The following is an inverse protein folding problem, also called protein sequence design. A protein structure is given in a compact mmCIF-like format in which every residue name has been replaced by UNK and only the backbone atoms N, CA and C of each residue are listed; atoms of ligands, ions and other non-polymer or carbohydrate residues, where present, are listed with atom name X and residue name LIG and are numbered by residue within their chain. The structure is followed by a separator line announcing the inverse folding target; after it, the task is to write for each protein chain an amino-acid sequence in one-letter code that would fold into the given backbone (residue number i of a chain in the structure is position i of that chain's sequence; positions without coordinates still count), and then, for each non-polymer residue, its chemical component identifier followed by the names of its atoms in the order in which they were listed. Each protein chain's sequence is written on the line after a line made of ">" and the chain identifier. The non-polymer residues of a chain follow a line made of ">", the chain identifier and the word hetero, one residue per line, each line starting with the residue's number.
data_IF_280673380986
#
_entry.id   IF_280673380986
#
_cell.length_a   1.000
_cell.length_b   1.000
_cell.length_c   1.000
_cell.angle_alpha   90.00
_cell.angle_beta   90.00
_cell.angle_gamma   90.00
#
_symmetry.space_group_name_H-M   'P 1'
#
loop_
_entity.id
_entity.type
_entity.pdbx_description
1 polymer ?
#
# COMPACT_ATOMS: atom_id res chain seq x y z
N UNK A 1 -29.85 53.41 -15.91
CA UNK A 1 -30.63 52.32 -16.80
C UNK A 1 -29.00 51.41 -17.40
N UNK A 2 -28.91 50.59 -16.90
CA UNK A 2 -27.63 49.66 -17.58
C UNK A 2 -28.52 48.45 -17.99
N UNK A 3 -28.73 48.34 -19.55
CA UNK A 3 -29.14 47.18 -20.59
C UNK A 3 -28.23 46.57 -20.17
N UNK A 4 -27.81 45.61 -19.55
CA UNK A 4 -26.75 44.77 -19.81
C UNK A 4 -28.16 43.05 -19.77
N UNK A 5 -28.48 42.96 -20.80
CA UNK A 5 -29.34 42.08 -21.11
C UNK A 5 -28.71 40.62 -21.14
N UNK A 6 -29.06 39.77 -20.40
CA UNK A 6 -28.62 38.46 -20.38
C UNK A 6 -27.78 37.69 -21.67
N UNK A 7 -26.77 37.62 -21.72
CA UNK A 7 -26.36 37.03 -22.65
C UNK A 7 -25.92 35.48 -22.99
N UNK A 8 -27.03 34.89 -21.99
CA UNK A 8 -26.95 33.68 -22.05
C UNK A 8 -27.98 32.97 -23.07
N UNK A 9 -27.23 32.12 -24.21
CA UNK A 9 -28.19 31.27 -25.04
C UNK A 9 -28.86 30.64 -24.82
N UNK A 10 -30.19 30.58 -25.50
CA UNK A 10 -31.40 29.92 -24.67
C UNK A 10 -31.43 28.62 -24.92
N UNK A 11 -31.51 27.75 -24.42
CA UNK A 11 -31.46 26.43 -24.28
C UNK A 11 -32.02 25.68 -25.56
N UNK A 12 -31.13 25.28 -26.39
CA UNK A 12 -31.83 24.69 -28.24
C UNK A 12 -31.94 23.28 -27.73
N UNK A 13 -33.32 22.64 -28.32
CA UNK A 13 -33.21 21.37 -28.28
C UNK A 13 -32.75 20.18 -28.64
N UNK A 14 -31.63 20.60 -29.26
CA UNK A 14 -30.52 19.57 -29.88
C UNK A 14 -30.98 18.90 -30.91
N UNK A 15 -29.45 17.66 -30.71
CA UNK A 15 -30.26 16.48 -31.93
C UNK A 15 -31.07 15.59 -31.24
N UNK A 16 -32.06 14.91 -31.23
CA UNK A 16 -32.63 14.04 -30.94
C UNK A 16 -31.85 12.56 -30.60
N UNK A 17 -32.30 12.12 -29.33
CA UNK A 17 -31.29 11.25 -28.96
C UNK A 17 -31.54 9.62 -29.83
N UNK A 18 -30.49 9.00 -30.51
CA UNK A 18 -30.31 7.86 -31.23
C UNK A 18 -30.74 6.60 -30.26
N UNK A 19 -30.39 7.10 -28.76
CA UNK A 19 -30.77 5.50 -28.10
C UNK A 19 -31.35 5.52 -26.82
N UNK A 20 -32.39 4.93 -26.88
CA UNK A 20 -33.86 4.82 -25.97
C UNK A 20 -32.99 4.75 -24.34
N UNK A 21 -33.88 5.55 -23.21
CA UNK A 21 -33.35 5.25 -22.08
C UNK A 21 -33.06 3.54 -21.67
N UNK A 22 -34.03 2.45 -21.92
CA UNK A 22 -34.22 1.28 -22.74
C UNK A 22 -32.69 0.79 -23.04
N UNK A 23 -32.10 1.03 -24.09
CA UNK A 23 -30.90 0.77 -24.55
C UNK A 23 -29.77 1.21 -23.42
N UNK A 24 -29.84 2.38 -22.68
CA UNK A 24 -28.61 2.73 -21.58
C UNK A 24 -28.49 1.70 -20.74
N UNK A 25 -30.02 1.52 -20.27
CA UNK A 25 -30.20 0.52 -18.93
C UNK A 25 -29.57 -0.61 -19.50
N UNK A 26 -29.76 -1.51 -20.50
CA UNK A 26 -29.44 -2.55 -21.33
C UNK A 26 -27.73 -2.25 -21.40
N UNK A 27 -27.23 -1.50 -22.02
CA UNK A 27 -25.79 -1.61 -22.26
C UNK A 27 -24.92 -1.30 -20.46
N UNK A 28 -25.75 -0.66 -19.50
CA UNK A 28 -25.06 -0.60 -18.06
C UNK A 28 -25.37 -2.03 -17.45
N UNK A 29 -26.47 -2.56 -17.37
CA UNK A 29 -26.30 -4.04 -17.73
C UNK A 29 -25.30 -4.94 -17.95
N UNK A 30 -25.35 -4.87 -18.93
CA UNK A 30 -24.26 -5.74 -19.90
C UNK A 30 -22.50 -5.65 -18.69
N UNK A 31 -22.37 -4.14 -19.18
CA UNK A 31 -21.13 -3.78 -18.03
C UNK A 31 -20.83 -4.26 -16.72
N UNK A 32 -22.06 -4.51 -15.83
CA UNK A 32 -21.97 -4.60 -14.91
C UNK A 32 -22.21 -6.16 -14.38
N UNK A 33 -23.14 -7.23 -15.69
CA UNK A 33 -23.29 -8.40 -15.28
C UNK A 33 -22.46 -8.96 -15.63
N UNK A 34 -21.75 -9.22 -16.87
CA UNK A 34 -21.07 -9.65 -17.67
C UNK A 34 -19.60 -9.75 -17.82
N UNK A 35 -18.56 -10.55 -18.25
CA UNK A 35 -17.60 -10.90 -18.13
C UNK A 35 -17.26 -11.55 -19.72
N UNK A 36 -16.13 -10.81 -20.74
CA UNK A 36 -15.53 -11.43 -21.38
C UNK A 36 -15.70 -13.00 -21.48
N UNK A 37 -15.60 -13.77 -20.56
CA UNK A 37 -14.68 -14.89 -20.51
C UNK A 37 -15.42 -15.30 -19.06
N UNK A 38 -15.78 -16.44 -18.97
CA UNK A 38 -16.18 -17.31 -17.42
C UNK A 38 -15.63 -17.07 -16.47
N UNK A 39 -16.02 -16.20 -15.36
CA UNK A 39 -15.28 -16.02 -14.33
C UNK A 39 -13.76 -14.90 -14.40
N UNK A 40 -13.61 -14.69 -15.74
CA UNK A 40 -13.07 -13.66 -15.88
C UNK A 40 -12.78 -12.50 -16.78
N UNK A 41 -11.66 -11.17 -16.83
CA UNK A 41 -11.71 -10.46 -17.78
C UNK A 41 -12.51 -9.46 -17.92
N UNK A 42 -12.73 -8.49 -18.26
CA UNK A 42 -13.11 -7.25 -18.46
C UNK A 42 -13.38 -6.58 -19.94
N UNK A 43 -14.50 -6.48 -19.90
CA UNK A 43 -14.69 -5.36 -21.02
C UNK A 43 -14.30 -4.27 -21.56
N UNK A 44 -13.11 -3.99 -22.16
CA UNK A 44 -12.85 -2.74 -22.70
C UNK A 44 -14.04 -2.34 -23.42
N UNK A 45 -13.69 -0.35 -24.02
CA UNK A 45 -14.83 0.13 -24.40
C UNK A 45 -14.54 -0.46 -26.06
N UNK A 46 -13.55 -0.88 -26.76
CA UNK A 46 -13.53 -1.88 -28.23
C UNK A 46 -13.58 -3.18 -28.17
N UNK A 47 -13.13 -3.58 -27.11
CA UNK A 47 -13.71 -5.15 -27.13
C UNK A 47 -15.29 -5.14 -27.19
N UNK A 48 -15.91 -4.41 -26.02
CA UNK A 48 -17.57 -4.12 -26.03
C UNK A 48 -18.38 -3.92 -27.08
N UNK A 49 -17.79 -2.84 -27.88
CA UNK A 49 -18.29 -2.37 -29.13
C UNK A 49 -18.47 -3.52 -30.02
N UNK A 50 -16.94 -4.36 -30.14
CA UNK A 50 -16.80 -5.19 -30.81
C UNK A 50 -18.05 -6.09 -31.12
N UNK A 51 -17.94 -6.70 -29.98
CA UNK A 51 -18.98 -7.49 -29.59
C UNK A 51 -20.25 -7.60 -30.04
N UNK A 52 -20.38 -6.23 -28.85
CA UNK A 52 -22.10 -6.02 -29.34
C UNK A 52 -22.35 -5.82 -30.49
N UNK A 53 -21.49 -5.21 -31.42
CA UNK A 53 -21.61 -5.55 -33.15
C UNK A 53 -21.67 -6.87 -34.02
N UNK A 54 -21.42 -7.75 -33.02
CA UNK A 54 -21.69 -8.93 -33.67
C UNK A 54 -22.87 -9.67 -32.75
N UNK A 55 -23.35 -9.58 -32.19
CA UNK A 55 -24.43 -9.66 -31.07
C UNK A 55 -25.46 -8.42 -30.81
N UNK A 56 -25.99 -8.00 -31.53
CA UNK A 56 -26.33 -7.24 -31.65
C UNK A 56 -27.93 -6.91 -30.66
N UNK A 57 -28.83 -8.14 -30.46
CA UNK A 57 -29.46 -8.81 -29.68
C UNK A 57 -29.46 -8.11 -28.46
N UNK A 58 -28.22 -8.48 -27.46
CA UNK A 58 -27.75 -8.52 -26.43
C UNK A 58 -28.29 -7.09 -25.70
N UNK A 59 -28.15 -5.92 -26.58
CA UNK A 59 -28.23 -4.15 -25.81
C UNK A 59 -29.55 -3.65 -27.01
N UNK A 60 -30.12 -4.71 -28.19
CA UNK A 60 -30.83 -3.69 -28.87
C UNK A 60 -29.80 -3.14 -29.78
N UNK A 61 -29.04 -3.45 -30.48
CA UNK A 61 -28.07 -2.18 -30.96
C UNK A 61 -26.96 -2.26 -31.10
N UNK A 62 -25.87 -1.67 -32.36
CA UNK A 62 -24.46 -1.45 -32.30
C UNK A 62 -23.61 -0.10 -31.72
N UNK A 63 -23.55 -0.31 -30.48
CA UNK A 63 -23.04 1.13 -30.03
C UNK A 63 -21.50 1.46 -30.43
N UNK A 64 -21.61 2.54 -31.03
CA UNK A 64 -19.67 2.70 -31.12
C UNK A 64 -18.90 2.71 -29.85
N UNK A 65 -17.79 2.90 -29.49
CA UNK A 65 -16.77 3.21 -28.69
C UNK A 65 -17.34 4.50 -27.96
N UNK A 66 -17.48 5.38 -28.38
CA UNK A 66 -18.08 6.39 -27.96
C UNK A 66 -18.90 6.59 -27.38
N UNK A 67 -20.37 6.31 -28.37
CA UNK A 67 -21.57 5.49 -27.68
C UNK A 67 -21.38 5.32 -26.02
N UNK A 68 -20.95 4.34 -26.06
CA UNK A 68 -20.36 3.89 -24.93
C UNK A 68 -20.25 4.17 -23.80
N UNK A 69 -18.76 4.89 -24.17
CA UNK A 69 -18.09 5.67 -23.36
C UNK A 69 -19.04 6.81 -22.95
N UNK A 70 -19.92 7.67 -23.50
CA UNK A 70 -20.30 8.68 -22.98
C UNK A 70 -22.17 7.80 -22.43
N UNK A 71 -22.50 7.22 -22.29
CA UNK A 71 -23.28 6.30 -21.22
C UNK A 71 -22.90 5.94 -20.25
N UNK A 72 -21.61 5.56 -20.06
CA UNK A 72 -21.13 4.62 -18.93
C UNK A 72 -20.46 6.40 -18.28
N UNK A 73 -20.02 7.28 -18.89
CA UNK A 73 -19.88 8.50 -18.01
C UNK A 73 -20.90 8.79 -17.59
N UNK A 74 -22.01 9.16 -18.30
CA UNK A 74 -23.32 9.90 -17.94
C UNK A 74 -24.03 9.01 -16.62
N UNK A 75 -23.49 7.97 -16.22
CA UNK A 75 -23.86 7.03 -15.01
C UNK A 75 -22.85 6.90 -14.28
N UNK A 76 -21.71 7.80 -14.38
CA UNK A 76 -20.40 7.73 -13.53
C UNK A 76 -19.67 6.60 -13.35
N UNK A 77 -20.25 5.61 -14.53
CA UNK A 77 -19.90 4.13 -14.44
C UNK A 77 -18.10 4.41 -14.98
N UNK A 78 -17.44 3.12 -14.56
CA UNK A 78 -15.49 2.82 -15.08
C UNK A 78 -15.50 1.11 -15.12
N UNK A 79 -16.23 0.60 -15.33
CA UNK A 79 -16.48 -0.78 -15.37
C UNK A 79 -15.38 -1.30 -15.96
N UNK A 80 -14.28 -0.41 -16.92
CA UNK A 80 -12.94 -0.93 -17.85
C UNK A 80 -12.08 -0.39 -16.73
N UNK A 81 -12.31 0.36 -15.46
CA UNK A 81 -11.16 0.71 -14.99
C UNK A 81 -11.16 -0.60 -13.93
N UNK A 82 -9.92 -1.04 -13.21
CA UNK A 82 -9.79 -1.13 -11.80
C UNK A 82 -8.85 -0.53 -11.17
N UNK A 83 -9.42 -0.64 -9.44
CA UNK A 83 -8.76 0.00 -8.56
C UNK A 83 -8.20 -1.04 -7.59
N UNK A 84 -6.85 -0.96 -7.04
CA UNK A 84 -6.64 -1.74 -5.98
C UNK A 84 -7.35 -1.13 -4.84
N UNK A 85 -7.62 -1.84 -3.79
CA UNK A 85 -8.07 -1.45 -2.29
C UNK A 85 -7.65 -2.57 -1.41
N UNK A 86 -7.50 -2.16 -0.09
CA UNK A 86 -7.10 -2.58 0.69
C UNK A 86 -7.83 -3.48 1.52
N UNK A 87 -7.81 -4.65 1.46
CA UNK A 87 -8.71 -5.67 2.06
C UNK A 87 -7.99 -5.53 3.60
N UNK A 88 -8.85 -4.88 4.30
CA UNK A 88 -8.43 -5.24 5.65
C UNK A 88 -8.53 -6.74 6.63
N UNK A 89 -7.36 -7.19 7.00
CA UNK A 89 -7.59 -8.36 7.28
C UNK A 89 -6.65 -8.78 8.68
N UNK A 90 -6.01 -7.75 8.99
CA UNK A 90 -5.35 -7.52 10.31
C UNK A 90 -6.40 -6.98 11.47
N UNK A 91 -7.10 -7.58 12.60
CA UNK A 91 -8.19 -7.15 13.21
C UNK A 91 -7.53 -5.92 14.11
N UNK A 92 -5.95 -5.85 14.67
CA UNK A 92 -5.12 -4.73 15.13
C UNK A 92 -4.90 -3.50 13.77
N UNK A 93 -5.38 -3.34 12.81
CA UNK A 93 -4.59 -2.57 11.88
C UNK A 93 -4.52 -1.32 12.31
N UNK A 94 -6.20 -0.85 12.83
CA UNK A 94 -6.16 0.42 13.02
C UNK A 94 -4.98 0.83 14.57
N UNK A 95 -5.38 0.17 15.03
CA UNK A 95 -4.46 0.33 16.37
C UNK A 95 -2.85 -0.07 16.56
N UNK A 96 -2.57 -0.50 15.33
CA UNK A 96 -0.60 -0.70 15.10
C UNK A 96 -0.41 0.48 13.84
N UNK A 97 -1.44 0.74 13.20
CA UNK A 97 -1.04 2.00 12.46
C UNK A 97 -1.26 3.19 13.20
N UNK A 98 -1.89 3.36 14.02
CA UNK A 98 -2.18 4.93 14.74
C UNK A 98 -1.11 4.86 15.40
N UNK A 99 -0.17 3.49 16.76
CA UNK A 99 1.11 3.80 16.73
C UNK A 99 1.99 3.82 16.12
N UNK A 100 2.29 3.57 14.65
CA UNK A 100 3.50 3.94 14.33
C UNK A 100 3.42 5.70 13.39
N UNK A 101 2.17 6.07 13.57
CA UNK A 101 2.01 7.32 13.41
C UNK A 101 2.66 8.28 14.40
N UNK A 102 2.28 7.96 15.82
CA UNK A 102 2.24 8.37 17.42
C UNK A 102 3.77 8.25 16.74
N UNK A 103 4.55 6.85 16.45
CA UNK A 103 6.06 7.18 16.79
C UNK A 103 6.90 7.88 15.81
N UNK A 104 6.32 7.98 14.42
CA UNK A 104 6.69 8.92 13.85
C UNK A 104 6.45 10.20 13.71
N UNK A 105 5.30 10.76 14.83
CA UNK A 105 5.05 12.17 15.02
C UNK A 105 6.42 12.54 16.17
N UNK A 106 5.94 11.50 17.18
CA UNK A 106 7.72 11.74 18.24
C UNK A 106 8.24 10.40 18.29
N UNK A 107 9.51 10.60 17.47
CA UNK A 107 10.38 9.51 16.90
C UNK A 107 11.40 9.39 18.18
N UNK A 108 11.42 7.88 18.51
CA UNK A 108 13.20 8.03 19.50
C UNK A 108 14.17 8.26 18.86
N UNK A 109 15.44 8.75 19.34
CA UNK A 109 16.39 8.94 18.97
C UNK A 109 16.80 8.12 17.94
N UNK A 110 16.76 6.44 17.87
CA UNK A 110 17.54 5.77 17.15
C UNK A 110 16.42 4.64 16.50
N UNK A 111 15.68 5.68 15.72
CA UNK A 111 14.42 4.90 15.09
C UNK A 111 15.11 4.67 13.75
N UNK A 112 14.48 3.19 13.29
CA UNK A 112 15.44 2.52 11.84
C UNK A 112 14.25 2.04 12.02
N UNK A 113 14.04 1.81 10.22
CA UNK A 113 13.32 1.22 9.28
C UNK A 113 13.91 0.08 8.74
N UNK A 114 13.69 -1.34 8.36
CA UNK A 114 14.15 -2.28 8.02
C UNK A 114 13.11 -3.20 7.17
N UNK A 115 13.74 -3.35 5.91
CA UNK A 115 13.31 -4.13 5.26
C UNK A 115 14.01 -4.76 4.15
N UNK A 116 13.60 -5.94 3.16
CA UNK A 116 14.04 -6.84 2.67
C UNK A 116 13.79 -6.34 0.91
N UNK A 117 14.88 -5.78 -0.11
CA UNK A 117 13.84 -5.76 -1.48
C UNK A 117 14.63 -7.12 -2.17
N UNK A 118 13.75 -7.75 -1.99
CA UNK A 118 14.54 -9.15 -2.77
C UNK A 118 14.44 -9.48 -3.93
N UNK A 119 15.18 -10.31 -4.89
CA UNK A 119 14.70 -10.40 -6.19
C UNK A 119 14.94 -9.38 -7.53
N UNK A 120 16.15 -8.65 -7.01
CA UNK A 120 16.49 -7.56 -8.10
C UNK A 120 17.23 -8.39 -8.97
N UNK A 121 16.34 -8.26 -10.00
CA UNK A 121 17.02 -8.56 -10.92
C UNK A 121 18.02 -8.66 -11.94
N UNK A 122 19.45 -8.89 -12.40
CA UNK A 122 20.45 -9.09 -12.96
C UNK A 122 20.16 -9.37 -14.96
N UNK A 123 20.26 -7.87 -15.22
CA UNK A 123 19.70 -7.75 -16.24
C UNK A 123 21.10 -7.39 -17.66
N UNK A 124 21.56 -8.27 -18.02
CA UNK A 124 23.29 -7.87 -19.32
C UNK A 124 22.11 -7.32 -20.34
N UNK A 125 22.03 -6.81 -21.28
CA UNK A 125 22.08 -5.94 -22.40
C UNK A 125 22.76 -6.20 -23.20
N UNK A 126 22.51 -7.11 -24.87
CA UNK A 126 23.82 -7.29 -25.39
C UNK A 126 24.66 -6.25 -26.44
N UNK A 127 23.62 -5.20 -26.38
CA UNK A 127 24.03 -3.68 -27.27
C UNK A 127 24.01 -2.66 -26.37
N UNK A 128 25.05 -1.43 -26.16
CA UNK A 128 25.06 -0.62 -25.45
C UNK A 128 24.00 0.30 -25.59
N UNK A 129 23.28 1.08 -24.48
CA UNK A 129 22.47 2.26 -24.70
C UNK A 129 23.17 3.24 -25.88
N UNK A 130 22.07 3.47 -26.45
CA UNK A 130 22.27 5.06 -27.71
C UNK A 130 21.73 5.81 -27.41
N UNK A 131 22.34 7.23 -27.62
CA UNK A 131 21.37 8.13 -27.29
C UNK A 131 20.91 8.91 -28.79
N UNK A 132 20.15 9.54 -28.79
CA UNK A 132 18.92 10.48 -29.42
C UNK A 132 19.92 11.90 -29.89
N UNK A 133 20.61 12.13 -30.85
CA UNK A 133 21.27 13.54 -30.96
C UNK A 133 20.62 14.88 -30.72
N UNK A 134 19.44 14.85 -31.24
CA UNK A 134 18.16 15.43 -31.08
C UNK A 134 17.35 16.00 -29.92
N UNK A 135 17.19 14.88 -28.98
CA UNK A 135 16.24 15.18 -27.41
C UNK A 135 17.03 14.19 -26.48
N UNK A 136 18.54 13.97 -26.65
CA UNK A 136 19.52 13.32 -25.49
C UNK A 136 18.57 12.02 -25.04
N UNK A 137 17.50 11.54 -25.62
CA UNK A 137 16.31 10.25 -25.24
C UNK A 137 17.72 9.15 -25.20
N UNK A 138 17.86 8.65 -23.83
CA UNK A 138 18.50 7.12 -23.90
C UNK A 138 17.58 6.47 -24.48
N UNK A 139 18.01 5.20 -25.52
CA UNK A 139 17.28 4.55 -26.22
C UNK A 139 18.19 2.81 -25.25
N UNK A 140 17.28 2.06 -25.18
CA UNK A 140 17.64 1.19 -23.99
C UNK A 140 17.17 -0.10 -25.18
N UNK A 141 18.42 -1.07 -25.15
CA UNK A 141 17.88 -2.76 -26.31
C UNK A 141 16.79 -3.07 -25.47
N UNK A 142 15.80 -3.89 -26.46
CA UNK A 142 14.78 -4.42 -26.06
C UNK A 142 15.09 -5.67 -25.34
N UNK A 143 15.83 -6.73 -25.39
CA UNK A 143 16.64 -8.02 -25.24
C UNK A 143 17.58 -7.68 -24.23
N UNK A 144 17.27 -9.05 -23.34
CA UNK A 144 17.81 -9.03 -22.27
C UNK A 144 18.84 -10.65 -21.78
N UNK A 145 19.10 -10.63 -21.24
CA UNK A 145 19.46 -12.18 -20.77
C UNK A 145 20.03 -11.56 -18.81
N UNK A 146 18.82 -12.61 -18.70
CA UNK A 146 18.84 -12.88 -17.40
C UNK A 146 20.07 -13.62 -16.71
N UNK A 147 20.98 -13.19 -16.00
CA UNK A 147 21.72 -13.56 -15.01
C UNK A 147 21.84 -14.15 -13.61
N UNK A 148 20.62 -13.81 -12.87
CA UNK A 148 20.60 -14.37 -11.45
C UNK A 148 19.75 -12.92 -10.77
N UNK A 149 19.92 -13.11 -9.61
CA UNK A 149 19.22 -12.04 -8.88
C UNK A 149 19.28 -11.68 -7.55
N UNK A 150 19.29 -10.44 -7.30
CA UNK A 150 20.36 -10.11 -6.13
C UNK A 150 19.50 -9.91 -4.59
N UNK A 151 19.69 -9.51 -3.54
CA UNK A 151 19.17 -8.86 -2.55
C UNK A 151 19.11 -8.09 -1.47
N UNK A 152 18.68 -6.88 -1.45
CA UNK A 152 18.74 -5.49 -0.08
C UNK A 152 18.17 -5.62 0.89
N UNK A 153 18.87 -6.03 1.93
CA UNK A 153 19.16 -5.99 2.89
C UNK A 153 19.36 -4.35 3.64
N UNK A 154 18.32 -3.75 4.26
CA UNK A 154 18.59 -2.24 4.64
C UNK A 154 18.12 -1.39 5.74
N UNK A 155 18.51 -0.66 6.72
CA UNK A 155 18.09 0.00 7.58
C UNK A 155 18.40 1.34 7.22
N UNK A 156 17.12 2.01 7.19
CA UNK A 156 17.01 3.42 6.99
C UNK A 156 17.03 4.41 8.26
N UNK A 157 17.71 5.14 8.56
CA UNK A 157 17.56 5.61 9.83
C UNK A 157 16.26 6.96 9.83
N UNK A 158 15.71 7.22 10.53
CA UNK A 158 14.71 8.14 10.63
C UNK A 158 15.17 9.66 10.78
N UNK A 159 16.36 9.66 11.72
CA UNK A 159 16.35 11.31 12.32
C UNK A 159 17.63 11.68 11.18
N UNK A 160 18.34 11.39 10.24
CA UNK A 160 19.54 11.84 9.26
C UNK A 160 18.91 11.14 7.65
N UNK A 161 18.64 10.19 7.50
CA UNK A 161 17.75 9.37 6.75
C UNK A 161 19.06 8.72 5.88
N UNK A 162 19.80 8.25 6.58
CA UNK A 162 21.40 7.51 6.12
C UNK A 162 20.58 6.10 6.01
N UNK A 163 21.65 5.24 5.68
CA UNK A 163 21.03 3.92 5.11
C UNK A 163 22.19 3.22 5.43
N UNK A 164 22.17 1.68 6.57
CA UNK A 164 22.87 1.10 6.12
C UNK A 164 22.21 -0.16 5.18
N UNK A 165 22.97 -0.52 4.18
CA UNK A 165 22.31 -1.57 3.34
C UNK A 165 23.21 -2.42 3.19
N UNK A 166 22.94 -3.94 2.28
CA UNK A 166 23.84 -4.45 2.34
C UNK A 166 23.27 -5.71 1.34
N UNK A 167 23.88 -5.80 -0.19
CA UNK A 167 23.72 -6.76 -0.98
C UNK A 167 24.03 -8.27 -0.70
N UNK A 168 22.96 -9.23 -0.35
CA UNK A 168 23.21 -10.34 -0.26
C UNK A 168 22.91 -11.48 -1.55
N UNK A 169 23.09 -12.45 -1.63
CA UNK A 169 22.85 -13.61 -2.45
C UNK A 169 21.52 -14.13 -2.03
N UNK A 170 21.01 -14.38 -0.67
CA UNK A 170 19.80 -14.55 -0.41
C UNK A 170 18.98 -13.60 0.59
N UNK A 171 18.25 -13.96 1.61
CA UNK A 171 17.23 -13.20 2.23
C UNK A 171 16.72 -14.34 2.99
N UNK A 172 17.41 -15.41 3.37
CA UNK A 172 16.96 -16.52 4.92
C UNK A 172 17.50 -15.69 5.63
N UNK A 173 16.70 -16.66 7.24
CA UNK A 173 16.92 -15.97 8.29
C UNK A 173 18.05 -15.87 9.03
N UNK A 174 19.02 -16.32 8.43
CA UNK A 174 20.67 -16.46 8.75
C UNK A 174 21.32 -14.98 7.97
N UNK A 175 20.91 -14.83 7.41
CA UNK A 175 21.60 -13.74 6.18
C UNK A 175 21.20 -12.64 6.99
N UNK A 176 19.66 -12.62 7.19
CA UNK A 176 19.10 -11.57 8.07
C UNK A 176 19.65 -11.53 9.20
N UNK A 177 19.89 -12.33 10.50
CA UNK A 177 20.55 -12.20 11.34
C UNK A 177 21.47 -11.84 11.66
N UNK A 178 22.09 -11.94 10.69
CA UNK A 178 23.62 -11.97 10.34
C UNK A 178 23.89 -10.19 9.94
N UNK A 179 22.68 -9.88 8.82
CA UNK A 179 22.81 -8.36 9.00
C UNK A 179 22.54 -7.15 9.63
N UNK A 180 21.64 -7.88 10.70
CA UNK A 180 20.40 -7.36 12.00
C UNK A 180 22.27 -6.72 13.12
N UNK A 181 22.74 -8.30 13.30
CA UNK A 181 23.90 -7.87 14.42
C UNK A 181 24.96 -6.99 13.47
N UNK A 182 25.64 -7.19 12.83
CA UNK A 182 26.53 -5.70 11.57
C UNK A 182 25.86 -4.58 12.10
N UNK A 183 24.25 -4.22 11.59
CA UNK A 183 23.32 -2.83 11.73
C UNK A 183 23.87 -2.52 13.46
N UNK A 184 23.12 -3.44 14.32
CA UNK A 184 23.52 -2.80 15.76
C UNK A 184 24.87 -2.61 16.08
N UNK A 185 25.33 -3.10 15.73
CA UNK A 185 27.31 -3.22 15.93
C UNK A 185 27.94 -1.30 16.10
N UNK A 186 26.95 -0.92 14.67
CA UNK A 186 27.07 0.38 14.22
C UNK A 186 26.37 1.27 15.29
N UNK A 187 25.67 0.91 15.83
CA UNK A 187 24.82 1.69 16.73
C UNK A 187 25.05 2.00 17.97
N UNK A 188 25.33 3.02 18.97
CA UNK A 188 25.52 2.96 20.03
C UNK A 188 24.98 1.68 21.72
N UNK A 189 26.08 1.81 21.97
CA UNK A 189 25.70 0.37 22.72
C UNK A 189 25.05 0.59 23.81
N UNK A 190 24.94 1.24 24.76
CA UNK A 190 23.89 2.35 25.83
C UNK A 190 22.96 2.81 25.34
N UNK A 191 22.32 2.75 24.29
CA UNK A 191 21.09 3.20 23.90
C UNK A 191 19.97 2.38 23.68
N UNK A 192 18.97 2.46 23.79
CA UNK A 192 17.66 1.68 22.96
C UNK A 192 17.65 2.09 21.49
N UNK A 193 17.42 0.94 20.83
CA UNK A 193 17.22 1.27 19.31
C UNK A 193 15.80 0.40 18.77
N UNK A 194 15.06 1.47 18.16
CA UNK A 194 13.76 1.04 17.38
C UNK A 194 13.64 0.65 16.31
N UNK A 195 13.29 -0.20 15.93
CA UNK A 195 13.28 -1.18 14.30
C UNK A 195 11.57 -1.14 14.45
N UNK A 196 11.29 -0.32 12.82
CA UNK A 196 9.87 -0.44 12.45
C UNK A 196 10.05 -1.67 11.62
N UNK A 197 9.56 -3.21 11.09
CA UNK A 197 9.32 -4.45 10.38
C UNK A 197 8.17 -4.82 9.85
N UNK A 198 8.27 -5.36 8.93
CA UNK A 198 7.18 -6.07 8.56
C UNK A 198 7.04 -7.62 9.17
N UNK A 199 5.75 -7.96 9.02
CA UNK A 199 5.30 -9.47 10.13
C UNK A 199 5.94 -10.48 9.21
N UNK A 200 7.00 -10.24 8.49
CA UNK A 200 7.62 -11.69 7.67
C UNK A 200 7.99 -12.56 8.88
N UNK A 201 8.02 -13.84 8.50
CA UNK A 201 8.37 -14.59 9.63
C UNK A 201 9.50 -14.92 10.44
N UNK A 202 10.51 -14.77 9.23
CA UNK A 202 11.98 -14.15 9.77
C UNK A 202 12.15 -13.41 11.03
N UNK A 203 11.37 -12.13 11.06
CA UNK A 203 11.10 -11.37 11.81
C UNK A 203 10.73 -11.00 12.87
N UNK A 204 9.87 -12.52 13.65
CA UNK A 204 8.87 -12.87 14.49
C UNK A 204 9.35 -14.24 14.77
N UNK A 205 10.41 -15.00 14.05
CA UNK A 205 10.93 -16.72 14.56
C UNK A 205 11.88 -16.16 16.26
N UNK A 206 11.26 -17.32 16.96
CA UNK A 206 12.16 -17.85 18.33
C UNK A 206 13.55 -17.53 17.74
N UNK A 207 14.40 -17.90 16.58
CA UNK A 207 15.93 -17.12 16.32
C UNK A 207 16.44 -16.11 16.45
N UNK A 208 15.03 -14.92 16.17
CA UNK A 208 15.34 -13.57 16.13
C UNK A 208 15.23 -13.14 17.39
N UNK A 209 14.54 -13.64 18.24
CA UNK A 209 14.04 -13.07 19.78
C UNK A 209 15.77 -13.55 20.52
N UNK A 210 16.10 -14.83 19.97
CA UNK A 210 17.55 -15.12 20.82
C UNK A 210 19.09 -13.92 20.23
N UNK A 211 18.52 -14.02 18.77
CA UNK A 211 19.61 -12.18 18.35
C UNK A 211 19.39 -11.32 19.25
N UNK A 212 18.11 -10.92 19.64
CA UNK A 212 17.80 -9.69 20.05
C UNK A 212 18.29 -9.88 21.77
N UNK A 213 17.82 -10.98 22.20
CA UNK A 213 18.80 -11.01 23.26
C UNK A 213 20.22 -10.60 23.61
N UNK A 214 20.76 -11.70 22.34
CA UNK A 214 21.98 -11.87 22.79
C UNK A 214 23.05 -10.23 22.43
N UNK A 215 22.10 -9.01 20.96
CA UNK A 215 22.80 -8.12 21.30
C UNK A 215 22.48 -6.84 22.55
N UNK A 216 21.31 -7.05 22.78
CA UNK A 216 20.68 -6.47 23.78
C UNK A 216 21.47 -6.62 25.27
N UNK A 217 22.22 -8.00 25.63
CA UNK A 217 23.33 -8.71 26.31
C UNK A 217 22.34 -9.07 27.50
N UNK A 218 20.76 -9.55 27.83
CA UNK A 218 20.02 -10.43 28.45
C UNK A 218 20.15 -11.44 28.49
N UNK A 219 19.47 -12.36 28.84
CA UNK A 219 18.87 -14.01 28.54
C UNK A 219 17.64 -13.73 27.97
N UNK A 220 17.82 -14.73 26.98
CA UNK A 220 16.36 -14.94 25.89
C UNK A 220 15.79 -15.95 26.51
N UNK A 221 14.29 -15.26 26.60
CA UNK A 221 13.80 -16.74 27.30
C UNK A 221 13.03 -17.72 26.39
N UNK A 222 13.03 -19.18 27.42
CA UNK A 222 13.26 -20.80 26.57
C UNK A 222 12.17 -20.28 25.61
N UNK A 223 12.10 -21.43 24.85
CA UNK A 223 11.46 -21.33 23.74
C UNK A 223 10.29 -22.12 23.86
N UNK A 224 9.73 -22.76 25.19
CA UNK A 224 9.09 -23.31 25.59
C UNK A 224 8.00 -21.59 26.11
N UNK A 225 8.47 -21.15 26.78
CA UNK A 225 7.80 -19.70 27.09
C UNK A 225 7.23 -18.74 25.94
N UNK A 226 8.31 -18.59 24.88
CA UNK A 226 7.70 -18.00 23.70
C UNK A 226 7.46 -19.04 22.50
N UNK A 227 6.43 -20.31 22.95
CA UNK A 227 5.93 -21.01 22.03
C UNK A 227 5.18 -20.70 21.14
N UNK A 228 4.15 -19.80 21.28
CA UNK A 228 3.35 -18.65 20.51
C UNK A 228 3.84 -17.47 20.06
N UNK A 229 3.64 -17.12 18.79
CA UNK A 229 3.64 -16.20 18.28
C UNK A 229 3.46 -15.00 18.81
N UNK A 230 2.52 -14.86 19.18
CA UNK A 230 1.66 -13.87 19.90
C UNK A 230 2.52 -13.45 21.10
N UNK A 231 3.44 -13.89 21.87
CA UNK A 231 4.50 -14.25 22.69
C UNK A 231 5.53 -13.64 22.36
N UNK A 232 5.89 -14.27 21.20
CA UNK A 232 7.20 -13.61 20.43
C UNK A 232 7.03 -12.11 20.41
N UNK A 233 6.24 -11.93 19.92
CA UNK A 233 5.94 -10.33 18.83
C UNK A 233 5.54 -9.57 20.63
N UNK A 234 4.78 -9.47 21.78
CA UNK A 234 4.79 -9.13 22.60
C UNK A 234 6.07 -9.04 23.40
N UNK A 235 7.05 -10.03 23.31
CA UNK A 235 8.24 -9.85 24.01
C UNK A 235 9.29 -9.17 22.90
N UNK A 236 9.13 -8.77 22.03
CA UNK A 236 10.09 -8.18 20.58
C UNK A 236 9.73 -6.46 20.97
N UNK A 237 8.52 -6.68 21.15
CA UNK A 237 7.73 -5.19 21.27
C UNK A 237 7.91 -4.17 22.62
N UNK A 238 8.12 -5.38 23.64
CA UNK A 238 8.50 -5.02 24.80
C UNK A 238 9.75 -3.43 24.80
N UNK A 239 9.49 -3.17 25.75
CA UNK A 239 10.20 -1.42 25.96
C UNK A 239 11.26 -1.66 27.32
N UNK A 240 11.83 -2.95 27.75
CA UNK A 240 12.54 -3.56 29.24
C UNK A 240 13.79 -3.62 28.43
N UNK A 241 14.27 -3.83 27.54
CA UNK A 241 15.45 -4.07 26.65
C UNK A 241 15.37 -3.29 25.70
N UNK A 242 16.87 -3.07 25.26
CA UNK A 242 17.80 -2.37 24.47
C UNK A 242 17.52 -2.55 23.43
N UNK A 243 16.71 -3.18 22.43
CA UNK A 243 15.89 -3.53 21.05
C UNK A 243 14.33 -3.44 21.39
N UNK A 244 13.87 -3.00 20.24
CA UNK A 244 12.38 -2.52 20.72
C UNK A 244 11.77 -2.70 19.43
N UNK A 245 10.76 -3.91 18.81
CA UNK A 245 10.47 -3.48 17.19
C UNK A 245 9.02 -3.64 17.44
N UNK A 246 8.58 -2.86 16.12
CA UNK A 246 7.69 -1.86 16.11
C UNK A 246 7.05 -2.75 14.88
N UNK A 247 6.05 -3.44 15.06
CA UNK A 247 5.51 -4.35 13.78
C UNK A 247 4.29 -3.33 12.93
N UNK A 248 4.62 -3.43 11.49
CA UNK A 248 3.74 -2.93 10.67
C UNK A 248 2.25 -4.20 10.88
N UNK A 249 1.44 -3.46 10.53
CA UNK A 249 0.28 -4.40 10.35
C UNK A 249 0.08 -4.96 8.92
N UNK A 250 -0.77 -6.42 9.09
CA UNK A 250 -0.38 -6.81 7.95
C UNK A 250 -0.99 -6.05 6.65
N UNK A 251 -0.37 -6.11 5.53
CA UNK A 251 -0.79 -5.68 4.33
C UNK A 251 -0.50 -4.06 4.42
N UNK A 252 0.07 -3.34 5.52
CA UNK A 252 0.78 -2.45 5.61
C UNK A 252 1.98 -1.63 5.50
N UNK A 253 3.18 -2.81 4.61
CA UNK A 253 4.13 -2.39 4.05
C UNK A 253 4.86 -0.66 4.07
N UNK A 254 3.12 -0.51 3.29
CA UNK A 254 3.59 1.52 2.83
C UNK A 254 3.84 2.70 4.24
N UNK A 255 3.48 1.64 5.10
CA UNK A 255 3.83 2.27 6.29
C UNK A 255 5.48 2.32 6.91
N UNK A 256 5.92 1.51 6.42
CA UNK A 256 7.52 1.41 6.54
C UNK A 256 8.24 2.51 5.84
N UNK A 257 8.56 3.28 6.30
CA UNK A 257 9.45 4.53 5.49
C UNK A 257 10.67 4.04 4.58
N UNK A 258 11.41 2.89 4.68
CA UNK A 258 12.49 2.77 3.66
C UNK A 258 12.18 1.96 2.41
N UNK A 259 10.61 1.68 2.00
CA UNK A 259 9.77 1.48 1.03
C UNK A 259 9.92 2.94 -0.04
N UNK A 260 9.98 3.61 0.53
CA UNK A 260 9.85 5.30 -0.12
C UNK A 260 11.55 5.31 -0.60
N UNK A 261 12.61 4.69 -0.05
CA UNK A 261 14.30 5.04 -0.34
C UNK A 261 14.34 3.51 -1.31
N UNK A 262 13.59 2.40 -1.28
CA UNK A 262 13.72 1.34 -2.26
C UNK A 262 13.35 1.83 -3.58
N UNK A 263 11.99 2.51 -3.57
CA UNK A 263 11.76 3.21 -4.46
C UNK A 263 12.23 4.45 -5.92
N UNK A 264 13.14 4.94 -4.68
CA UNK A 264 14.37 5.99 -5.41
C UNK A 264 15.69 4.96 -6.29
N UNK A 265 15.82 3.69 -4.95
CA UNK A 265 17.43 3.05 -5.37
C UNK A 265 16.51 2.16 -6.70
N UNK A 266 15.48 1.71 -6.57
CA UNK A 266 15.47 0.61 -7.61
C UNK A 266 15.06 1.63 -9.22
N UNK A 267 14.73 3.21 -9.10
CA UNK A 267 14.58 3.69 -10.29
C UNK A 267 16.31 4.18 -10.95
N UNK A 268 17.20 4.34 -9.91
CA UNK A 268 18.25 4.84 -10.24
C UNK A 268 19.44 3.58 -10.37
N UNK A 269 19.41 2.46 -9.75
CA UNK A 269 20.23 1.06 -9.62
C UNK A 269 19.78 -0.23 -10.59
N UNK A 270 18.70 -0.52 -10.24
CA UNK A 270 17.75 -1.74 -10.78
C UNK A 270 17.98 -2.15 -11.97
N UNK A 271 17.71 -1.26 -13.19
CA UNK A 271 17.54 -0.72 -14.32
C UNK A 271 18.53 -0.63 -15.40
N UNK A 272 19.08 -0.91 -14.68
CA UNK A 272 20.47 -0.63 -15.77
C UNK A 272 21.34 -2.19 -15.90
N UNK A 273 22.26 -1.85 -16.81
CA UNK A 273 22.94 -3.65 -17.55
C UNK A 273 24.13 -3.83 -16.86
N UNK A 274 23.91 -4.94 -16.62
CA UNK A 274 25.15 -5.48 -15.52
C UNK A 274 25.91 -6.31 -16.18
N UNK A 275 27.05 -6.40 -16.13
CA UNK A 275 27.36 -8.02 -16.90
C UNK A 275 27.84 -9.50 -15.75
N UNK A 276 27.85 -8.81 -14.70
CA UNK A 276 28.24 -9.64 -13.69
C UNK A 276 27.49 -9.16 -11.94
N UNK A 277 27.43 -10.02 -11.67
CA UNK A 277 26.90 -10.00 -10.07
C UNK A 277 27.76 -9.17 -8.97
N UNK A 278 28.78 -9.17 -9.44
CA UNK A 278 29.92 -8.17 -8.41
C UNK A 278 29.67 -6.78 -9.10
N UNK A 279 29.53 -6.38 -10.86
CA UNK A 279 29.43 -5.24 -11.41
C UNK A 279 27.69 -4.58 -10.54
N UNK A 280 27.04 -5.47 -10.77
CA UNK A 280 25.86 -5.70 -10.05
C UNK A 280 25.81 -4.79 -8.57
N UNK A 281 26.57 -5.64 -7.80
CA UNK A 281 27.17 -5.17 -6.22
C UNK A 281 27.55 -3.91 -5.77
N UNK A 282 28.57 -3.85 -6.85
CA UNK A 282 28.98 -2.57 -6.81
C UNK A 282 28.59 -1.43 -6.96
N UNK A 283 27.40 -1.41 -8.37
CA UNK A 283 26.68 -0.49 -8.45
C UNK A 283 25.92 0.14 -7.42
N UNK A 284 25.37 -1.11 -7.03
CA UNK A 284 24.60 -0.50 -5.63
C UNK A 284 25.13 0.01 -4.06
N UNK A 285 26.49 -0.95 -4.10
CA UNK A 285 27.33 -0.45 -2.94
C UNK A 285 27.72 1.44 -3.52
N UNK A 286 28.24 1.55 -4.69
CA UNK A 286 28.38 3.20 -4.93
C UNK A 286 27.30 3.89 -4.51
N UNK A 287 25.97 3.39 -5.21
CA UNK A 287 24.82 4.56 -4.79
C UNK A 287 24.84 4.21 -3.33
N UNK A 288 24.72 3.46 -2.66
CA UNK A 288 24.70 3.39 -1.04
C UNK A 288 25.71 4.52 -0.20
N UNK A 289 27.03 4.35 -0.91
CA UNK A 289 27.94 5.57 -0.13
C UNK A 289 27.56 6.82 -0.75
N UNK A 290 27.06 6.68 -2.07
CA UNK A 290 26.52 8.67 -2.53
C UNK A 290 25.34 9.07 -2.02
N UNK A 291 24.46 7.77 -1.34
CA UNK A 291 23.51 8.40 -0.99
C UNK A 291 23.38 8.77 0.49
N UNK A 292 23.96 8.24 1.40
CA UNK A 292 24.88 8.72 2.61
C UNK A 292 25.21 9.87 2.77
N UNK A 293 26.50 9.98 1.88
CA UNK A 293 27.31 11.27 2.07
C UNK A 293 26.52 12.13 0.88
N UNK A 294 25.32 12.52 0.26
CA UNK A 294 25.40 13.23 -0.75
C UNK A 294 23.77 13.61 -0.78
N UNK A 295 23.06 12.49 -0.94
CA UNK A 295 21.41 12.65 -0.58
C UNK A 295 20.71 12.66 0.10
N UNK A 296 21.22 11.95 1.31
CA UNK A 296 20.30 11.22 2.86
C UNK A 296 19.88 12.38 3.12
N UNK A 297 18.78 12.22 3.74
CA UNK A 297 17.68 13.41 4.23
C UNK A 297 16.33 12.21 4.85
N UNK A 298 15.89 12.89 6.04
CA UNK A 298 14.76 12.62 6.31
C UNK A 298 13.34 12.57 5.77
N UNK A 299 12.69 11.55 5.51
CA UNK A 299 11.23 11.66 4.91
C UNK A 299 10.23 12.17 5.78
N UNK A 300 9.71 13.16 5.28
CA UNK A 300 8.69 13.91 6.62
C UNK A 300 7.33 12.90 6.22
N UNK A 301 6.96 12.32 7.27
CA UNK A 301 5.54 11.82 7.27
C UNK A 301 4.65 12.59 7.65
N UNK A 302 3.80 12.75 6.37
CA UNK A 302 2.13 13.87 6.38
C UNK A 302 1.00 13.14 6.74
N UNK A 303 1.21 12.03 6.30
CA UNK A 303 -0.18 11.32 6.86
C UNK A 303 -0.63 10.96 8.27
N UNK A 304 -1.93 11.11 8.61
CA UNK A 304 -2.57 11.12 9.80
C UNK A 304 -3.44 9.84 9.40
N UNK A 305 -3.69 9.07 8.77
CA UNK A 305 -4.66 7.70 8.78
C UNK A 305 -6.64 8.19 8.47
N UNK A 306 -6.63 9.25 8.69
CA UNK A 306 -8.09 9.95 8.90
C UNK A 306 -8.55 9.36 7.41
N UNK A 307 -7.69 9.32 6.36
CA UNK A 307 -8.20 8.92 4.97
C UNK A 307 -8.80 7.65 4.72
N UNK A 308 -8.11 7.04 5.02
CA UNK A 308 -8.11 5.74 4.95
C UNK A 308 -9.20 5.04 5.69
N UNK A 309 -8.74 5.91 7.43
CA UNK A 309 -10.11 5.14 8.14
C UNK A 309 -11.34 5.09 7.46
N UNK A 310 -11.37 6.67 7.38
CA UNK A 310 -12.91 6.68 6.75
C UNK A 310 -13.16 6.08 5.70
N UNK A 311 -12.50 5.67 5.05
CA UNK A 311 -12.92 4.95 3.37
C UNK A 311 -13.29 3.29 4.39
N UNK A 312 -12.29 2.88 5.20
CA UNK A 312 -12.70 2.00 5.54
C UNK A 312 -14.03 1.61 6.46
N UNK A 313 -14.66 2.53 7.38
CA UNK A 313 -15.76 2.63 7.96
C UNK A 313 -16.80 2.95 7.11
N UNK A 314 -16.54 3.85 5.77
CA UNK A 314 -18.20 3.48 4.84
C UNK A 314 -17.66 2.08 3.84
N UNK A 315 -16.73 1.84 3.59
CA UNK A 315 -16.55 0.26 3.15
C UNK A 315 -17.52 -0.86 4.14
N UNK A 316 -17.24 -0.76 5.23
CA UNK A 316 -17.70 -1.86 6.12
C UNK A 316 -18.88 -1.30 6.65
N UNK A 317 -19.71 -0.06 6.56
CA UNK A 317 -20.91 -0.19 6.51
C UNK A 317 -21.57 -0.61 5.18
N UNK A 318 -21.41 -0.57 4.44
CA UNK A 318 -21.72 -0.69 3.03
C UNK A 318 -21.85 -1.96 2.77
N UNK A 319 -21.23 -2.82 3.34
CA UNK A 319 -21.02 -4.29 3.17
C UNK A 319 -22.23 -4.74 4.37
N UNK A 320 -21.97 -4.53 5.30
CA UNK A 320 -23.01 -5.01 6.48
C UNK A 320 -24.24 -4.30 5.85
N UNK A 321 -24.62 -3.66 5.20
CA UNK A 321 -26.06 -3.29 4.48
C UNK A 321 -26.54 -4.37 4.01
N UNK A 322 -25.39 -5.02 3.24
CA UNK A 322 -25.47 -6.57 2.00
C UNK A 322 -25.30 -7.63 2.41
N UNK A 323 -24.98 -7.83 4.13
CA UNK A 323 -24.16 -9.31 4.35
C UNK A 323 -25.42 -9.83 4.81
N UNK A 324 -25.26 -11.30 4.13
CA UNK A 324 -26.57 -12.07 4.39
C UNK A 324 -26.41 -13.22 5.30
N UNK A 325 -25.00 -13.51 6.12
CA UNK A 325 -24.99 -14.52 7.16
C UNK A 325 -24.47 -13.96 7.96
N UNK A 326 -24.71 -14.51 9.17
CA UNK A 326 -24.79 -14.34 10.70
C UNK A 326 -23.42 -14.23 10.83
N UNK A 327 -22.48 -14.85 10.62
CA UNK A 327 -21.00 -15.41 10.62
C UNK A 327 -20.44 -13.78 9.84
N UNK A 328 -20.79 -13.79 8.53
CA UNK A 328 -20.45 -11.62 8.11
C UNK A 328 -20.61 -10.98 8.51
N UNK A 329 -22.27 -11.27 9.07
CA UNK A 329 -22.86 -9.56 10.37
C UNK A 329 -21.73 -9.59 11.30
N UNK A 330 -21.34 -10.77 11.99
CA UNK A 330 -20.75 -10.65 12.94
C UNK A 330 -19.03 -9.85 12.76
N UNK A 331 -18.22 -10.72 11.92
CA UNK A 331 -17.15 -9.98 11.50
C UNK A 331 -16.99 -8.92 10.91
N UNK A 332 -17.89 -8.34 10.10
CA UNK A 332 -18.13 -6.97 9.77
C UNK A 332 -18.51 -6.05 11.08
N UNK A 333 -19.77 -6.36 11.67
CA UNK A 333 -19.46 -5.83 13.26
C UNK A 333 -18.39 -5.59 13.64
N UNK A 334 -17.72 -6.51 14.41
CA UNK A 334 -16.50 -6.30 15.22
C UNK A 334 -15.18 -5.76 14.30
N UNK A 335 -14.86 -5.53 13.03
CA UNK A 335 -14.47 -4.67 11.90
C UNK A 335 -14.74 -2.98 12.05
N UNK A 336 -16.25 -2.85 12.39
CA UNK A 336 -16.76 -1.96 12.49
C UNK A 336 -16.45 -0.82 13.54
N UNK A 337 -16.41 -2.08 14.36
CA UNK A 337 -16.53 -1.42 16.00
C UNK A 337 -14.96 -0.74 16.31
N UNK A 338 -14.17 -1.72 15.47
CA UNK A 338 -13.00 -1.56 16.20
C UNK A 338 -12.33 -0.14 15.37
N UNK A 339 -12.53 0.25 14.13
CA UNK A 339 -11.91 1.27 13.58
C UNK A 339 -13.42 2.23 14.33
N UNK A 340 -13.91 2.22 14.75
CA UNK A 340 -15.03 3.57 15.55
C UNK A 340 -14.17 3.76 16.46
N UNK A 341 -14.12 2.95 17.33
CA UNK A 341 -13.23 3.21 18.86
C UNK A 341 -12.11 4.12 18.39
N UNK A 342 -11.35 3.84 17.59
CA UNK A 342 -10.07 4.24 17.35
C UNK A 342 -10.48 5.78 16.53
N UNK A 343 -12.02 5.99 16.02
CA UNK A 343 -12.64 7.42 15.70
C UNK A 343 -12.74 7.90 16.38
N UNK A 344 -13.27 7.35 17.27
CA UNK A 344 -13.86 8.60 18.46
C UNK A 344 -12.57 8.78 19.50
N UNK A 345 -11.36 8.47 19.48
CA UNK A 345 -10.04 8.61 20.62
C UNK A 345 -9.40 9.51 19.59
N UNK A 346 -9.46 9.39 18.14
CA UNK A 346 -8.61 10.67 17.50
C UNK A 346 -9.21 11.98 17.35
N UNK A 347 -10.78 11.80 17.90
CA UNK A 347 -11.65 13.14 17.39
C UNK A 347 -12.40 14.19 19.07
N UNK A 348 -11.81 13.36 19.71
CA UNK A 348 -12.65 13.66 21.21
C UNK A 348 -11.15 14.78 21.59
N UNK A 349 -9.84 14.69 21.37
CA UNK A 349 -9.09 15.45 21.46
C UNK A 349 -9.36 16.98 21.04
N UNK A 350 -9.89 17.16 19.57
CA UNK A 350 -9.83 18.08 18.55
C UNK A 350 -11.09 19.10 18.03
N UNK A 351 -12.10 18.64 19.05
CA UNK A 351 -13.94 19.24 18.70
C UNK A 351 -14.45 18.95 17.51
N UNK A 352 -14.06 18.06 16.76
CA UNK A 352 -14.68 17.55 15.98
C UNK A 352 -16.14 16.91 16.06
N UNK A 353 -17.15 17.18 15.89
CA UNK A 353 -18.48 16.52 16.27
C UNK A 353 -18.75 14.78 15.71
N UNK A 354 -19.22 14.16 16.69
CA UNK A 354 -19.40 13.14 16.68
C UNK A 354 -20.52 12.74 15.60
N UNK A 355 -19.90 12.32 14.10
CA UNK A 355 -20.98 11.26 13.77
C UNK A 355 -21.04 9.63 14.70
N UNK A 356 -21.64 9.47 15.28
CA UNK A 356 -22.23 8.57 15.99
C UNK A 356 -23.01 7.28 14.90
N UNK A 357 -22.55 6.25 14.77
CA UNK A 357 -23.02 5.23 14.13
C UNK A 357 -23.82 4.13 15.64
N UNK A 358 -25.24 4.68 15.42
CA UNK A 358 -25.49 3.36 16.83
C UNK A 358 -26.22 1.85 15.87
N UNK A 359 -25.56 1.15 16.17
CA UNK A 359 -25.93 -0.23 15.98
C UNK A 359 -27.22 -0.73 16.76
N UNK A 360 -28.17 -0.67 16.40
CA UNK A 360 -29.52 -1.11 17.40
C UNK A 360 -29.06 -2.61 17.19
N UNK A 361 -29.77 -3.16 18.31
CA UNK A 361 -29.52 -4.72 19.25
C UNK A 361 -30.33 -5.93 17.74
N UNK A 362 -30.73 -5.70 16.88
CA UNK A 362 -31.82 -6.05 15.55
C UNK A 362 -30.93 -6.04 14.61
N UNK A 363 -30.15 -5.25 14.66
CA UNK A 363 -28.84 -5.13 13.16
C UNK A 363 -29.16 -4.17 12.11
N UNK A 364 -30.30 -3.38 12.79
CA UNK A 364 -30.69 -2.47 11.80
C UNK A 364 -29.58 -0.60 11.99
N UNK A 365 -29.26 -0.08 11.26
CA UNK A 365 -28.63 1.26 10.95
C UNK A 365 -29.71 2.21 11.21
N UNK A 366 -29.01 3.01 12.37
CA UNK A 366 -30.14 4.69 12.71
C UNK A 366 -28.81 5.54 12.53
N UNK A 367 -29.07 6.22 11.85
CA UNK A 367 -27.98 7.70 11.60
C UNK A 367 -28.87 8.42 12.77
N UNK A 368 -28.51 8.92 13.76
CA UNK A 368 -28.60 10.06 14.41
C UNK A 368 -27.68 11.47 14.11
N UNK A 369 -28.62 12.53 13.48
CA UNK A 369 -27.74 13.57 13.38
C UNK A 369 -27.93 14.03 14.66
N UNK A 370 -26.42 14.39 15.30
CA UNK A 370 -26.33 15.10 16.76
C UNK A 370 -26.40 16.80 15.92
N UNK A 371 -27.51 17.70 16.31
CA UNK A 371 -27.71 19.16 16.07
C UNK A 371 -26.74 19.89 17.57
N UNK A 372 -25.99 20.21 16.84
CA UNK A 372 -24.99 20.58 17.67
C UNK A 372 -26.11 21.82 18.79
N UNK A 373 -25.91 21.96 20.12
CA UNK A 373 -26.21 22.97 21.14
C UNK A 373 -24.85 23.79 21.75
#
# INVERSE_FOLDING_TARGET
>A
MNIIGDLTDRSRSGRPAIYSETFKLELTGFYCQTQPFPNSGRWTLRWAATHLAAEPEIVNGTPSKSTIQRILKKNNLKPHQSRYFLHITDPDFFPKMEHLIQLYLKPPKNLFFFDECPGIQMLKRLVPDLRTEKTAKRLEEFEYIRNGTMNVLAFFNHADGKVHAECQADHKTDTFLATFKRHVSTCPANEPIHYVMDNLSTHRGYPFCKTVAEVSGIDCPSEKELDKLEKRVEWLTSTDKRIVIHFTPYHGSWLNLIEFWFGIMNKKVSNESYGSPEELKESFEAFFEEWNTLLAHPFKWSYDGKGLHKKAVNRFTKMLKHASSRLEISTLTKQLRLANNLFDHYFHDKGVANIGIIICKNGCLKHKKVTSQ
#
